data_IF_939026401259
#
_entry.id   IF_939026401259
#
_cell.length_a   1.000
_cell.length_b   1.000
_cell.length_c   1.000
_cell.angle_alpha   90.00
_cell.angle_beta   90.00
_cell.angle_gamma   90.00
#
_symmetry.space_group_name_H-M   'P 1'
#
loop_
_entity.id
_entity.type
_entity.pdbx_description
1 polymer ?
#
# COMPACT_ATOMS: atom_id res chain seq x y z
N UNK A 1 -4.94 26.53 12.10
CA UNK A 1 -5.23 25.10 12.16
C UNK A 1 -6.90 24.40 12.15
N UNK A 2 -7.12 24.76 13.60
CA UNK A 2 -8.81 24.21 13.96
C UNK A 2 -9.73 24.08 12.72
N UNK A 3 -9.86 25.20 12.50
CA UNK A 3 -11.07 25.62 11.22
C UNK A 3 -10.66 24.30 10.09
N UNK A 4 -9.66 24.41 9.68
CA UNK A 4 -9.07 23.42 9.06
C UNK A 4 -9.53 22.19 8.83
N UNK A 5 -8.94 21.57 10.11
CA UNK A 5 -9.42 20.08 10.22
C UNK A 5 -10.78 20.22 10.50
N UNK A 6 -11.38 20.95 10.78
CA UNK A 6 -13.06 20.52 11.22
C UNK A 6 -13.65 20.47 9.64
N UNK A 7 -13.17 21.56 8.55
CA UNK A 7 -13.39 21.25 7.20
C UNK A 7 -12.87 19.99 6.59
N UNK A 8 -11.99 19.23 7.40
CA UNK A 8 -11.42 17.99 6.60
C UNK A 8 -12.28 17.16 7.29
N UNK A 9 -12.67 17.21 8.43
CA UNK A 9 -13.60 15.96 8.92
C UNK A 9 -14.93 15.88 8.36
N UNK A 10 -15.29 17.25 7.75
CA UNK A 10 -16.87 17.49 7.11
C UNK A 10 -16.61 16.51 5.81
N UNK A 11 -15.57 17.19 5.12
CA UNK A 11 -15.14 16.37 3.76
C UNK A 11 -14.71 15.20 3.59
N UNK A 12 -13.90 14.43 4.53
CA UNK A 12 -13.67 13.29 5.06
C UNK A 12 -15.28 12.15 5.09
N UNK A 13 -16.36 12.44 5.64
CA UNK A 13 -17.63 12.40 5.88
C UNK A 13 -18.34 12.37 4.42
N UNK A 14 -18.25 13.53 3.97
CA UNK A 14 -18.96 14.00 2.58
C UNK A 14 -18.41 12.80 1.62
N UNK A 15 -17.04 11.96 1.44
CA UNK A 15 -16.51 11.55 0.59
C UNK A 15 -17.22 9.93 0.96
N UNK A 16 -17.06 9.55 1.73
CA UNK A 16 -17.94 8.22 2.44
C UNK A 16 -19.14 8.03 2.21
N UNK A 17 -19.75 8.69 2.31
CA UNK A 17 -21.05 9.19 1.85
C UNK A 17 -21.21 8.73 0.58
N UNK A 18 -20.70 9.62 -0.57
CA UNK A 18 -20.58 9.62 -1.75
C UNK A 18 -20.30 8.31 -2.10
N UNK A 19 -19.67 7.38 -1.56
CA UNK A 19 -19.46 6.21 -1.92
C UNK A 19 -20.51 5.27 -2.20
N UNK A 20 -21.85 5.55 -1.54
CA UNK A 20 -23.30 4.95 -1.85
C UNK A 20 -23.71 5.30 -2.58
N UNK A 21 -23.90 6.63 -3.17
CA UNK A 21 -24.54 7.07 -4.15
C UNK A 21 -24.10 6.50 -5.44
N UNK A 22 -25.41 6.50 -6.30
CA UNK A 22 -25.07 5.98 -7.52
C UNK A 22 -24.30 6.98 -8.52
N UNK A 23 -23.55 6.76 -9.05
CA UNK A 23 -22.69 7.44 -10.51
C UNK A 23 -21.94 8.44 -8.82
N UNK A 24 -20.99 8.12 -7.86
CA UNK A 24 -20.19 9.04 -7.21
C UNK A 24 -18.83 9.43 -7.88
N UNK A 25 -18.51 10.51 -7.53
CA UNK A 25 -17.60 11.34 -8.63
C UNK A 25 -15.64 11.51 -7.57
N UNK A 26 -14.60 11.96 -8.10
CA UNK A 26 -13.76 11.81 -7.29
C UNK A 26 -14.04 13.90 -6.81
N UNK A 27 -14.79 14.39 -7.48
CA UNK A 27 -14.23 15.81 -7.19
C UNK A 27 -14.55 16.23 -5.56
N UNK A 28 -14.84 15.41 -4.80
CA UNK A 28 -15.13 15.83 -2.65
C UNK A 28 -13.56 14.90 -2.27
N UNK A 29 -13.19 13.95 -2.87
CA UNK A 29 -11.85 13.22 -2.56
C UNK A 29 -10.73 13.75 -2.72
N UNK A 30 -11.50 14.61 -3.71
CA UNK A 30 -9.59 15.45 -4.86
C UNK A 30 -9.85 16.58 -4.04
N UNK A 31 -11.23 17.27 -3.41
CA UNK A 31 -11.01 18.48 -2.57
C UNK A 31 -10.55 18.66 -1.00
N UNK A 32 -10.56 17.34 -0.95
CA UNK A 32 -10.03 16.44 0.66
C UNK A 32 -8.93 16.35 0.53
N UNK A 33 -8.00 15.91 -0.41
CA UNK A 33 -6.55 16.23 -0.52
C UNK A 33 -6.06 17.27 -0.70
N UNK A 34 -6.59 18.33 -1.51
CA UNK A 34 -6.01 19.40 -1.25
C UNK A 34 -6.40 20.70 -0.67
N UNK A 35 -7.57 20.03 0.16
CA UNK A 35 -7.43 20.76 1.92
C UNK A 35 -6.29 20.06 2.56
N UNK A 36 -5.71 18.88 2.70
CA UNK A 36 -5.04 18.17 3.50
C UNK A 36 -3.20 18.66 3.39
N UNK A 37 -3.54 19.24 1.72
CA UNK A 37 -2.08 19.83 1.09
C UNK A 37 -2.11 21.29 1.82
N UNK A 38 -3.29 21.60 1.73
CA UNK A 38 -2.79 22.74 2.44
C UNK A 38 -2.71 22.76 4.03
N UNK A 39 -3.43 22.78 4.73
CA UNK A 39 -3.10 21.98 6.01
C UNK A 39 -2.01 21.70 6.14
N UNK A 40 -0.83 20.97 5.81
CA UNK A 40 0.57 21.10 5.59
C UNK A 40 1.29 21.48 5.82
N UNK A 41 0.96 22.44 4.25
CA UNK A 41 1.33 23.60 3.65
C UNK A 41 1.44 24.96 5.27
N UNK A 42 0.73 25.43 5.68
CA UNK A 42 0.18 26.51 6.45
C UNK A 42 0.35 25.85 8.33
N UNK A 43 0.91 24.58 8.35
CA UNK A 43 1.09 24.06 9.24
C UNK A 43 2.74 24.16 9.49
N UNK A 44 3.37 24.39 8.35
CA UNK A 44 4.72 24.31 7.77
C UNK A 44 5.36 25.93 7.88
N UNK A 45 4.37 26.69 7.38
CA UNK A 45 4.78 28.08 7.19
C UNK A 45 4.71 28.52 8.91
N UNK A 46 4.05 27.84 9.60
CA UNK A 46 4.23 27.96 10.90
C UNK A 46 5.27 27.58 11.89
N UNK A 47 5.18 26.05 11.66
CA UNK A 47 6.89 25.36 12.25
C UNK A 47 7.30 24.74 10.57
N UNK A 48 8.47 25.02 10.88
CA UNK A 48 9.03 23.96 9.56
C UNK A 48 9.17 22.56 9.89
N UNK A 49 9.26 22.23 10.95
CA UNK A 49 9.39 20.64 11.25
C UNK A 49 7.54 20.42 11.53
N UNK A 50 6.67 20.87 11.46
CA UNK A 50 5.32 20.34 11.07
C UNK A 50 5.69 19.04 10.58
N UNK A 51 4.44 17.96 10.86
CA UNK A 51 4.47 16.31 10.37
C UNK A 51 5.57 16.31 9.42
N UNK A 52 6.73 15.93 10.04
CA UNK A 52 7.77 15.44 9.32
C UNK A 52 7.65 13.95 8.48
N UNK A 53 6.92 13.15 9.23
CA UNK A 53 6.66 11.65 8.58
C UNK A 53 4.94 11.88 8.29
N UNK A 54 4.00 10.65 8.02
CA UNK A 54 2.68 10.92 7.67
C UNK A 54 1.91 10.58 8.87
N UNK A 55 2.17 9.65 9.47
CA UNK A 55 1.47 9.10 10.87
C UNK A 55 1.73 10.64 12.08
N UNK A 56 2.50 11.57 11.95
CA UNK A 56 2.57 13.08 12.83
C UNK A 56 1.16 13.95 12.72
N UNK A 57 0.47 13.45 11.51
CA UNK A 57 -0.76 14.20 11.44
C UNK A 57 -2.17 13.87 12.23
N UNK A 58 -1.31 12.36 12.32
CA UNK A 58 -3.07 11.78 13.20
C UNK A 58 -2.48 12.10 14.64
N UNK A 59 -0.98 11.84 15.29
CA UNK A 59 -0.74 12.22 16.13
C UNK A 59 -0.95 13.58 17.14
N UNK A 60 -0.32 14.38 15.92
CA UNK A 60 -0.44 16.06 16.69
C UNK A 60 -2.26 16.03 16.58
N UNK A 61 -2.87 15.40 16.53
CA UNK A 61 -4.33 15.54 16.24
C UNK A 61 -5.05 14.91 17.16
N UNK A 62 -4.32 13.87 17.98
CA UNK A 62 -4.58 12.59 19.24
C UNK A 62 -5.90 11.86 18.29
N UNK A 63 -5.33 11.83 16.51
CA UNK A 63 -6.08 10.57 15.81
C UNK A 63 -7.42 10.68 15.82
N UNK A 64 -8.05 12.29 16.01
CA UNK A 64 -9.47 12.77 15.84
C UNK A 64 -9.75 12.47 14.26
N UNK A 65 -9.00 12.94 13.32
CA UNK A 65 -9.13 13.12 11.93
C UNK A 65 -8.75 12.22 11.21
N UNK A 66 -8.08 10.88 11.42
CA UNK A 66 -7.76 9.55 11.14
C UNK A 66 -7.34 9.70 9.48
N UNK A 67 -6.54 10.74 9.35
CA UNK A 67 -5.30 11.01 7.90
C UNK A 67 -5.20 9.78 7.29
N UNK A 68 -4.20 8.69 7.65
CA UNK A 68 -3.67 7.83 7.45
C UNK A 68 -4.51 7.01 6.42
N UNK A 69 -5.23 6.60 7.32
CA UNK A 69 -6.28 5.52 6.37
C UNK A 69 -7.30 6.27 5.68
N UNK A 70 -7.84 7.31 5.61
CA UNK A 70 -8.75 8.29 4.91
C UNK A 70 -7.83 8.60 3.44
N UNK A 71 -6.14 8.28 4.00
CA UNK A 71 -5.63 9.20 2.46
C UNK A 71 -5.08 7.68 1.31
N UNK A 72 -4.95 6.24 2.32
CA UNK A 72 -4.76 4.98 1.72
C UNK A 72 -6.53 4.72 0.82
N UNK A 73 -7.41 4.91 1.70
CA UNK A 73 -8.77 5.04 1.00
C UNK A 73 -8.93 5.98 0.02
N UNK A 74 -8.21 6.99 -0.67
CA UNK A 74 -8.18 7.89 -1.44
C UNK A 74 -7.54 7.30 -2.54
N UNK A 75 -6.44 7.05 -2.57
CA UNK A 75 -5.76 6.16 -2.99
C UNK A 75 -5.61 5.01 -3.64
N UNK A 76 -6.85 4.05 -3.24
CA UNK A 76 -7.55 2.89 -3.35
C UNK A 76 -8.92 3.48 -4.51
N UNK A 77 -9.60 4.65 -4.36
CA UNK A 77 -10.55 5.20 -4.68
C UNK A 77 -9.89 5.65 -6.48
N UNK A 78 -9.00 6.05 -5.96
CA UNK A 78 -8.08 6.74 -7.66
C UNK A 78 -7.66 5.26 -8.13
N UNK A 79 -7.57 4.24 -8.11
CA UNK A 79 -7.51 3.55 -8.86
C UNK A 79 -8.53 2.65 -9.30
N UNK A 80 -9.21 2.52 -8.33
CA UNK A 80 -10.65 2.03 -8.32
C UNK A 80 -11.96 2.93 -9.78
N UNK A 81 -11.36 3.88 -9.48
CA UNK A 81 -11.90 5.03 -10.86
C UNK A 81 -11.15 4.93 -11.91
N UNK A 82 -10.30 3.91 -12.20
CA UNK A 82 -9.41 4.06 -13.39
C UNK A 82 -8.36 5.41 -13.41
N UNK A 83 -8.11 6.27 -12.59
CA UNK A 83 -7.52 7.36 -12.61
C UNK A 83 -5.87 7.34 -12.27
N UNK A 84 -5.27 6.38 -13.12
CA UNK A 84 -4.20 6.14 -12.60
C UNK A 84 -2.90 7.35 -13.15
N UNK A 85 -3.24 8.08 -13.78
CA UNK A 85 -1.71 9.09 -14.01
C UNK A 85 -2.85 10.21 -12.42
N UNK A 86 -2.82 10.13 -12.19
CA UNK A 86 -3.47 11.25 -10.96
C UNK A 86 -2.99 10.02 -9.18
N UNK A 87 -3.19 9.04 -9.42
CA UNK A 87 -2.71 7.87 -9.15
C UNK A 87 -1.12 8.46 -8.09
N UNK A 88 -0.43 7.82 -9.72
CA UNK A 88 1.26 8.07 -10.07
C UNK A 88 1.68 9.50 -9.77
N UNK A 89 0.51 10.93 -9.91
CA UNK A 89 1.29 12.04 -9.00
C UNK A 89 0.92 12.44 -7.71
N UNK A 90 -0.25 11.63 -7.50
CA UNK A 90 -0.42 11.94 -5.71
C UNK A 90 0.81 11.38 -4.88
N UNK A 91 0.87 10.02 -5.38
CA UNK A 91 1.93 9.14 -4.73
C UNK A 91 3.45 9.55 -4.61
N UNK A 92 3.60 10.08 -6.19
CA UNK A 92 5.15 10.63 -6.30
C UNK A 92 5.26 12.46 -5.06
N UNK A 93 3.66 12.78 -5.20
CA UNK A 93 3.57 13.77 -4.10
C UNK A 93 4.05 13.46 -2.96
N UNK A 94 3.58 12.36 -2.42
CA UNK A 94 3.91 11.83 -1.13
C UNK A 94 4.80 11.94 -0.81
N UNK A 95 5.54 11.12 -1.67
CA UNK A 95 7.15 10.47 -1.15
C UNK A 95 8.09 11.55 -1.31
N UNK A 96 7.71 13.12 -1.69
CA UNK A 96 7.90 14.45 -1.77
C UNK A 96 7.95 15.01 -0.25
N UNK A 97 6.78 14.40 0.17
CA UNK A 97 5.68 15.60 1.20
C UNK A 97 6.43 14.89 2.39
N UNK A 98 6.59 13.49 2.60
CA UNK A 98 7.35 13.21 4.10
C UNK A 98 8.71 12.95 3.91
N UNK A 99 9.24 12.27 5.40
CA UNK A 99 10.63 12.43 5.20
C UNK A 99 10.83 10.73 5.45
N UNK A 100 10.11 9.86 5.26
CA UNK A 100 9.92 8.55 5.35
C UNK A 100 11.20 7.77 5.99
N UNK A 101 11.62 8.26 7.04
CA UNK A 101 12.87 7.68 7.77
C UNK A 101 11.99 6.45 9.14
N UNK A 102 10.72 6.55 9.60
CA UNK A 102 10.42 5.80 10.71
C UNK A 102 9.23 4.43 9.69
N UNK A 103 8.87 4.98 8.61
CA UNK A 103 7.37 3.96 8.26
C UNK A 103 8.80 4.19 6.47
N UNK A 104 8.16 2.00 5.85
CA UNK A 104 8.74 2.25 4.90
C UNK A 104 7.14 2.56 3.72
N UNK A 105 7.76 3.51 2.81
CA UNK A 105 6.63 4.02 1.81
C UNK A 105 6.52 3.01 0.25
N UNK A 106 6.87 1.85 0.51
CA UNK A 106 6.92 0.75 0.22
C UNK A 106 5.38 0.08 -0.62
N UNK A 107 3.91 0.54 -0.60
CA UNK A 107 2.89 0.57 -0.68
C UNK A 107 2.92 1.95 -1.79
N UNK A 108 3.73 2.97 -1.86
CA UNK A 108 3.33 4.28 -2.59
C UNK A 108 4.58 4.07 -4.14
N UNK A 109 5.72 3.44 -3.65
CA UNK A 109 6.12 3.07 -4.60
C UNK A 109 5.68 1.78 -5.30
N UNK A 110 5.15 0.72 -4.96
CA UNK A 110 4.16 -0.02 -5.55
C UNK A 110 3.13 0.42 -6.24
N UNK A 111 2.40 1.13 -5.97
CA UNK A 111 1.17 1.72 -6.35
C UNK A 111 1.70 2.45 -7.84
N UNK A 112 2.95 3.59 -7.54
CA UNK A 112 3.47 4.26 -8.90
C UNK A 112 3.67 2.82 -10.16
N UNK A 113 4.08 1.77 -9.41
CA UNK A 113 4.82 0.58 -10.61
C UNK A 113 3.21 0.32 -11.42
N UNK A 114 2.35 0.03 -10.86
CA UNK A 114 1.15 -0.68 -11.09
C UNK A 114 0.74 0.34 -12.40
N UNK A 115 0.12 1.58 -11.67
CA UNK A 115 -0.31 2.97 -11.79
C UNK A 115 0.68 3.13 -13.63
N UNK A 116 1.55 2.96 -13.43
CA UNK A 116 2.77 3.03 -15.08
C UNK A 116 1.95 2.14 -15.64
N UNK A 117 1.68 0.93 -15.34
CA UNK A 117 1.61 -0.10 -15.76
C UNK A 117 0.37 0.27 -16.71
N UNK A 118 -0.69 0.46 -15.71
CA UNK A 118 -2.63 0.77 -16.34
C UNK A 118 -2.19 1.45 -17.36
N UNK A 119 -1.34 2.94 -17.78
CA UNK A 119 -1.26 3.57 -18.22
C UNK A 119 -0.68 3.06 -19.72
N UNK A 120 -0.09 2.01 -19.62
CA UNK A 120 0.49 1.62 -20.69
C UNK A 120 2.12 1.93 -21.14
N UNK A 121 2.68 2.42 -20.08
CA UNK A 121 3.56 2.68 -19.86
C UNK A 121 4.65 1.69 -19.47
N UNK A 122 4.80 0.56 -19.85
CA UNK A 122 5.52 -0.91 -19.21
C UNK A 122 7.04 -0.52 -19.20
N UNK A 123 7.55 -0.03 -19.81
CA UNK A 123 8.81 -0.05 -20.22
C UNK A 123 9.41 1.25 -18.70
N UNK A 124 8.89 2.15 -18.82
CA UNK A 124 9.02 3.26 -17.77
C UNK A 124 8.64 2.51 -16.25
N UNK A 125 7.70 2.15 -16.15
CA UNK A 125 7.53 0.99 -14.73
C UNK A 125 8.55 0.12 -14.53
N UNK A 126 9.11 -0.61 -15.90
CA UNK A 126 10.07 -1.39 -15.28
C UNK A 126 11.51 -0.72 -15.02
N UNK A 127 11.68 0.11 -15.60
CA UNK A 127 13.14 1.36 -15.12
C UNK A 127 12.72 1.47 -13.92
N UNK A 128 11.60 2.29 -13.47
CA UNK A 128 11.45 2.75 -12.15
C UNK A 128 11.61 1.55 -11.26
N UNK A 129 11.03 0.17 -10.75
CA UNK A 129 11.36 -0.85 -9.72
C UNK A 129 12.89 -1.10 -10.09
N UNK A 130 13.19 -1.18 -10.98
CA UNK A 130 15.01 -1.55 -11.32
C UNK A 130 15.85 -0.62 -10.25
N UNK A 131 15.12 0.31 -10.44
CA UNK A 131 16.37 1.48 -9.32
C UNK A 131 15.68 1.21 -8.41
N UNK A 132 14.68 1.04 -8.14
CA UNK A 132 13.87 1.17 -6.26
C UNK A 132 14.27 -0.30 -5.61
N UNK A 133 14.31 -1.70 -6.76
CA UNK A 133 15.02 -2.82 -5.92
C UNK A 133 16.81 -2.53 -5.77
N UNK A 134 17.39 -1.51 -7.11
CA UNK A 134 18.89 -1.75 -6.35
C UNK A 134 18.77 -0.29 -5.42
N UNK A 135 18.10 0.64 -5.58
CA UNK A 135 18.54 1.46 -4.03
C UNK A 135 17.97 0.36 -2.53
N UNK A 136 16.91 -0.47 -2.81
CA UNK A 136 16.44 -1.44 -1.58
C UNK A 136 16.23 -2.79 -2.39
N UNK A 137 17.22 -3.76 -2.02
CA UNK A 137 17.42 -5.15 -2.51
C UNK A 137 17.05 -6.23 -1.59
N UNK A 138 16.93 -5.62 -0.26
CA UNK A 138 15.81 -6.17 0.41
C UNK A 138 14.82 -6.48 0.76
N UNK A 139 14.31 -5.05 0.54
CA UNK A 139 12.94 -5.04 0.19
C UNK A 139 12.23 -6.30 -0.88
N UNK A 140 11.07 -7.15 0.06
CA UNK A 140 10.18 -7.88 -0.30
C UNK A 140 8.74 -7.18 -1.69
N UNK A 141 8.35 -6.20 -1.54
CA UNK A 141 7.45 -5.46 -2.18
C UNK A 141 7.91 -4.70 -3.21
N UNK A 142 9.73 -4.14 -3.59
CA UNK A 142 10.44 -4.07 -4.50
C UNK A 142 10.46 -4.88 -5.22
N UNK A 143 10.91 -6.71 -5.01
CA UNK A 143 11.03 -7.47 -5.58
C UNK A 143 9.68 -8.17 -5.70
N UNK A 144 8.88 -8.37 -5.54
CA UNK A 144 7.68 -8.09 -5.99
C UNK A 144 6.98 -7.30 -7.19
N UNK A 145 7.30 -5.96 -7.49
CA UNK A 145 6.65 -5.05 -8.14
C UNK A 145 7.86 -5.30 -9.07
N UNK A 146 9.22 -5.55 -9.01
CA UNK A 146 10.08 -5.82 -10.17
C UNK A 146 9.44 -7.17 -10.67
N UNK A 147 8.99 -8.26 -10.50
CA UNK A 147 8.47 -9.17 -10.79
C UNK A 147 7.10 -8.99 -11.74
N UNK A 148 5.94 -8.09 -11.22
CA UNK A 148 5.12 -7.89 -12.24
C UNK A 148 5.23 -7.03 -13.29
N UNK A 149 6.13 -5.93 -13.01
CA UNK A 149 6.57 -4.80 -14.29
C UNK A 149 7.40 -6.19 -15.11
N UNK A 150 7.98 -6.74 -14.94
CA UNK A 150 8.75 -7.65 -15.76
C UNK A 150 7.47 -8.64 -16.47
N UNK A 151 6.81 -9.43 -16.06
CA UNK A 151 5.51 -9.87 -16.43
C UNK A 151 4.70 -9.17 -17.60
N UNK A 152 4.58 -7.94 -17.00
CA UNK A 152 4.09 -6.85 -17.78
C UNK A 152 4.63 -6.77 -19.47
N UNK A 153 6.10 -6.42 -19.01
CA UNK A 153 6.77 -6.40 -20.46
C UNK A 153 7.00 -7.61 -21.30
N UNK A 154 6.46 -8.99 -20.80
CA UNK A 154 6.59 -10.52 -21.10
C UNK A 154 8.42 -10.66 -21.40
N UNK A 155 9.26 -10.19 -20.03
CA UNK A 155 10.29 -11.05 -19.76
C UNK A 155 10.02 -12.23 -18.41
N UNK A 156 9.62 -12.69 -19.06
CA UNK A 156 9.21 -14.48 -18.47
C UNK A 156 10.74 -14.71 -17.80
N UNK A 157 11.88 -14.53 -18.15
CA UNK A 157 12.89 -15.24 -17.54
C UNK A 157 13.72 -14.05 -16.90
N UNK A 158 13.43 -13.07 -16.88
CA UNK A 158 13.62 -11.93 -15.54
C UNK A 158 12.96 -12.29 -14.42
N UNK A 159 11.55 -12.16 -14.82
CA UNK A 159 10.96 -12.64 -13.40
C UNK A 159 10.83 -13.65 -13.10
N UNK A 160 11.26 -14.94 -13.77
CA UNK A 160 11.84 -16.07 -12.99
C UNK A 160 12.64 -15.71 -12.28
N UNK A 161 14.01 -15.77 -12.81
CA UNK A 161 15.44 -15.36 -12.24
C UNK A 161 15.34 -14.83 -10.66
N UNK A 162 14.08 -13.94 -10.75
CA UNK A 162 14.01 -12.97 -9.63
C UNK A 162 13.18 -14.16 -8.32
N UNK A 163 11.85 -14.61 -8.80
CA UNK A 163 11.64 -15.51 -7.67
C UNK A 163 12.79 -16.44 -7.40
N UNK A 164 13.38 -16.86 -7.92
CA UNK A 164 14.04 -17.91 -7.60
C UNK A 164 15.32 -17.63 -6.48
N UNK A 165 15.05 -16.54 -6.71
CA UNK A 165 16.02 -15.14 -5.86
C UNK A 165 15.60 -15.76 -4.42
N UNK A 166 14.20 -15.23 -4.30
CA UNK A 166 13.47 -15.11 -3.04
C UNK A 166 12.82 -16.55 -2.55
N UNK A 167 12.63 -17.25 -3.26
CA UNK A 167 11.55 -18.49 -3.30
C UNK A 167 12.72 -19.82 -3.34
N UNK A 168 13.27 -20.46 -2.08
CA UNK A 168 13.79 -21.51 -2.56
C UNK A 168 12.48 -23.11 -2.41
N UNK A 169 13.21 -24.04 -3.11
CA UNK A 169 12.09 -25.25 -3.52
C UNK A 169 11.60 -25.75 -2.11
N UNK A 170 11.85 -25.30 -0.62
CA UNK A 170 11.69 -26.13 0.20
C UNK A 170 10.99 -24.96 1.11
N UNK A 171 11.40 -23.56 0.62
CA UNK A 171 10.44 -22.18 1.39
C UNK A 171 9.15 -22.48 1.41
N UNK A 172 8.64 -22.11 3.14
CA UNK A 172 7.28 -21.88 3.33
C UNK A 172 6.78 -20.65 3.21
N UNK A 173 5.86 -20.52 2.56
CA UNK A 173 4.82 -18.98 2.56
C UNK A 173 4.30 -18.87 3.80
N UNK A 174 4.37 -17.51 4.68
CA UNK A 174 4.46 -16.63 5.94
C UNK A 174 4.51 -15.55 5.51
N UNK A 175 3.60 -14.77 6.46
CA UNK A 175 3.19 -13.29 6.12
C UNK A 175 4.54 -12.50 5.53
N UNK A 176 5.70 -12.77 6.16
CA UNK A 176 6.75 -11.94 5.71
C UNK A 176 6.85 -12.02 4.11
N UNK A 177 6.62 -13.17 3.72
CA UNK A 177 6.85 -13.49 1.92
C UNK A 177 6.15 -13.77 1.20
N UNK A 178 4.98 -14.07 1.52
CA UNK A 178 3.56 -14.21 1.01
C UNK A 178 3.96 -13.33 -0.37
N UNK A 179 3.99 -12.02 -0.29
CA UNK A 179 4.24 -10.99 -1.62
C UNK A 179 4.49 -11.18 -2.43
N UNK A 180 5.82 -12.18 -2.47
CA UNK A 180 6.70 -12.93 -3.84
C UNK A 180 5.97 -14.65 -3.56
N UNK A 181 5.46 -15.32 -3.34
CA UNK A 181 4.35 -16.12 -3.56
C UNK A 181 3.28 -16.24 -4.57
N UNK A 182 2.51 -14.61 -4.19
CA UNK A 182 1.75 -14.14 -5.16
C UNK A 182 2.12 -14.00 -6.26
N UNK A 183 3.04 -12.87 -6.16
CA UNK A 183 3.84 -12.48 -7.61
C UNK A 183 4.39 -13.76 -8.22
N UNK A 184 4.77 -14.58 -7.96
CA UNK A 184 5.23 -15.86 -8.68
C UNK A 184 4.23 -16.98 -9.48
N UNK A 185 3.21 -16.62 -8.52
CA UNK A 185 1.63 -17.29 -8.94
C UNK A 185 1.22 -16.58 -10.15
N UNK A 186 1.18 -15.32 -10.18
CA UNK A 186 0.66 -14.86 -11.48
C UNK A 186 2.12 -14.28 -12.38
N UNK A 187 3.03 -14.60 -12.04
CA UNK A 187 4.40 -14.84 -13.05
C UNK A 187 4.24 -16.23 -13.99
N UNK A 188 3.66 -17.30 -13.12
CA UNK A 188 3.61 -18.94 -13.37
C UNK A 188 2.02 -19.34 -14.44
N UNK A 189 1.12 -18.44 -13.98
CA UNK A 189 -0.16 -18.39 -14.73
C UNK A 189 0.06 -17.49 -15.65
N UNK A 190 0.53 -16.59 -16.27
CA UNK A 190 1.14 -15.59 -17.20
C UNK A 190 2.22 -16.42 -18.29
N UNK A 191 3.23 -16.92 -17.80
CA UNK A 191 4.11 -18.23 -18.64
C UNK A 191 3.50 -18.97 -19.24
N UNK A 192 2.07 -19.76 -18.59
CA UNK A 192 1.46 -20.64 -18.81
C UNK A 192 2.39 -22.17 -18.35
N UNK A 193 3.32 -22.03 -17.20
CA UNK A 193 4.15 -23.23 -16.71
C UNK A 193 2.86 -23.74 -15.33
N UNK A 194 2.04 -24.71 -15.63
CA UNK A 194 1.01 -25.10 -14.89
C UNK A 194 1.76 -25.83 -13.68
N UNK A 195 3.00 -26.52 -14.21
CA UNK A 195 3.29 -27.21 -12.63
C UNK A 195 4.10 -26.28 -12.03
N UNK A 196 4.84 -25.31 -12.23
CA UNK A 196 5.08 -24.06 -10.97
C UNK A 196 4.07 -23.61 -10.19
N UNK A 197 3.23 -23.20 -11.31
CA UNK A 197 1.74 -22.72 -10.39
C UNK A 197 1.03 -23.31 -9.82
N UNK A 198 0.89 -24.38 -10.04
CA UNK A 198 0.23 -25.24 -8.90
C UNK A 198 1.35 -25.78 -7.57
N UNK A 199 2.68 -25.64 -7.84
CA UNK A 199 3.21 -25.92 -6.56
C UNK A 199 3.25 -24.61 -5.83
N UNK A 200 3.38 -23.59 -6.87
CA UNK A 200 3.57 -22.37 -5.94
C UNK A 200 1.78 -21.91 -4.88
N UNK A 201 0.95 -22.14 -5.67
CA UNK A 201 -0.80 -22.14 -5.28
C UNK A 201 -1.27 -22.92 -4.07
N UNK A 202 -0.52 -24.32 -3.87
CA UNK A 202 -0.29 -25.09 -3.22
C UNK A 202 0.27 -24.69 -1.24
N UNK A 203 1.60 -23.73 -1.69
CA UNK A 203 2.12 -23.35 -0.52
C UNK A 203 1.30 -21.90 -0.16
N UNK A 204 0.29 -21.40 -1.24
CA UNK A 204 -0.41 -19.92 -0.90
C UNK A 204 -1.35 -20.80 0.22
N UNK A 205 -2.16 -22.05 -0.65
CA UNK A 205 -3.51 -22.36 0.10
C UNK A 205 -2.85 -23.02 1.37
N UNK A 206 -1.78 -23.47 1.26
CA UNK A 206 -1.55 -23.79 2.98
C UNK A 206 -1.27 -23.00 3.93
N UNK A 207 -0.42 -21.63 3.59
CA UNK A 207 -0.63 -20.30 4.26
C UNK A 207 -2.24 -19.75 4.74
N UNK A 208 -2.81 -19.43 4.26
CA UNK A 208 -4.34 -19.28 3.90
C UNK A 208 -5.05 -19.87 5.01
N UNK A 209 -4.74 -21.29 4.97
CA UNK A 209 -5.43 -22.45 6.01
C UNK A 209 -5.10 -22.20 6.90
N UNK A 210 -3.59 -22.18 7.44
CA UNK A 210 -3.08 -21.96 8.62
C UNK A 210 -3.73 -20.61 9.45
N UNK A 211 -3.62 -19.63 8.96
CA UNK A 211 -4.13 -18.26 8.84
C UNK A 211 -5.80 -18.62 9.61
N UNK A 212 -6.44 -19.38 8.84
CA UNK A 212 -7.80 -19.99 8.99
C UNK A 212 -7.91 -20.59 10.09
N UNK A 213 -7.19 -21.62 10.34
CA UNK A 213 -6.87 -22.36 11.59
C UNK A 213 -6.71 -21.74 12.61
N UNK A 214 -5.56 -20.55 12.66
CA UNK A 214 -5.41 -19.53 13.93
C UNK A 214 -6.35 -18.81 14.34
N UNK A 215 -7.30 -18.13 13.63
CA UNK A 215 -8.22 -17.38 13.69
C UNK A 215 -9.49 -17.63 14.40
N UNK A 216 -10.12 -19.14 13.60
CA UNK A 216 -11.28 -20.31 14.12
C UNK A 216 -10.63 -20.47 15.74
N UNK A 217 -9.61 -20.67 15.92
CA UNK A 217 -9.05 -21.25 17.14
C UNK A 217 -8.91 -20.20 18.67
N UNK A 218 -8.94 -19.35 18.03
CA UNK A 218 -9.34 -17.57 19.08
C UNK A 218 -10.82 -17.27 19.85
N UNK A 219 -10.83 -17.25 20.41
CA UNK A 219 -12.23 -16.94 21.16
C UNK A 219 -12.66 -15.78 20.81
N UNK A 220 -13.58 -14.77 21.18
CA UNK A 220 -14.28 -13.40 20.89
C UNK A 220 -13.38 -12.38 21.31
N UNK A 221 -12.93 -12.48 22.44
CA UNK A 221 -12.28 -11.45 23.40
C UNK A 221 -10.62 -11.40 22.56
N UNK A 222 -10.23 -12.62 22.02
CA UNK A 222 -8.59 -13.10 21.51
C UNK A 222 -8.74 -12.39 20.05
N UNK A 223 -9.90 -12.60 19.07
CA UNK A 223 -9.88 -12.07 18.00
C UNK A 223 -10.51 -10.80 18.04
N UNK A 224 -10.70 -10.35 19.11
CA UNK A 224 -11.14 -8.49 19.38
C UNK A 224 -10.15 -7.64 19.56
N UNK A 225 -8.89 -8.67 20.07
CA UNK A 225 -7.91 -8.13 20.16
C UNK A 225 -6.96 -8.06 19.57
N UNK A 226 -7.05 -9.07 18.40
CA UNK A 226 -6.09 -9.49 17.13
C UNK A 226 -6.40 -8.70 16.18
N UNK A 227 -7.90 -8.00 15.84
CA UNK A 227 -8.20 -7.29 14.78
C UNK A 227 -8.13 -6.04 15.23
N UNK A 228 -8.00 -5.38 16.66
CA UNK A 228 -7.19 -3.96 16.95
C UNK A 228 -6.23 -4.44 16.98
N UNK A 229 -5.17 -5.06 17.09
CA UNK A 229 -3.92 -4.89 17.02
C UNK A 229 -3.36 -4.00 15.59
N UNK A 230 -3.92 -3.87 14.25
CA UNK A 230 -3.69 -3.07 13.90
C UNK A 230 -3.97 -1.62 13.90
N UNK A 231 -4.75 -1.17 14.78
CA UNK A 231 -4.91 -0.58 14.91
C UNK A 231 -4.76 0.01 16.83
N UNK A 232 -3.86 0.68 17.40
CA UNK A 232 -3.68 0.95 18.68
C UNK A 232 -2.56 0.42 19.19
N UNK A 233 -1.40 1.50 19.52
CA UNK A 233 -0.68 1.57 20.88
C UNK A 233 -1.64 1.33 22.44
N UNK A 234 -1.26 0.04 22.35
CA UNK A 234 -1.23 0.20 24.37
C UNK A 234 -0.42 -1.23 24.89
N UNK A 235 1.14 -1.02 24.53
CA UNK A 235 1.86 -1.80 25.79
C UNK A 235 3.09 -0.44 26.53
N UNK A 236 2.49 1.03 26.85
CA UNK A 236 3.88 1.85 27.46
C UNK A 236 3.69 1.41 28.56
N UNK A 237 4.45 0.71 29.67
CA UNK A 237 4.94 0.60 30.69
C UNK A 237 4.90 1.36 32.09
N UNK A 238 4.67 2.60 32.23
CA UNK A 238 4.61 3.40 33.46
C UNK A 238 3.70 2.91 34.20
N UNK A 239 3.52 2.53 35.78
CA UNK A 239 3.46 2.74 36.94
C UNK A 239 3.38 4.25 37.56
#
# INVERSE_FOLDING_TARGET
MKKLWEKFNTLTAECYMDMVRVNSGMEVWDACYNLLLTIISQGRETDAAFAPELYCLDEDTDYEYDVENWLEDYLDELDMADRYADLESVCRKLLTLFAWKEEDPSDLYFRISAALGSQGKKEEALAYCEEWYKQDSGNMAAAAALIYVRIGVRDWAGAEDMVKRYIADDMVCTDENEIIFVAASALYKACKNKKAEKKINKALETYEREIEEYFMGMDEEELEFAVDYDSDEEDLPFR
#
